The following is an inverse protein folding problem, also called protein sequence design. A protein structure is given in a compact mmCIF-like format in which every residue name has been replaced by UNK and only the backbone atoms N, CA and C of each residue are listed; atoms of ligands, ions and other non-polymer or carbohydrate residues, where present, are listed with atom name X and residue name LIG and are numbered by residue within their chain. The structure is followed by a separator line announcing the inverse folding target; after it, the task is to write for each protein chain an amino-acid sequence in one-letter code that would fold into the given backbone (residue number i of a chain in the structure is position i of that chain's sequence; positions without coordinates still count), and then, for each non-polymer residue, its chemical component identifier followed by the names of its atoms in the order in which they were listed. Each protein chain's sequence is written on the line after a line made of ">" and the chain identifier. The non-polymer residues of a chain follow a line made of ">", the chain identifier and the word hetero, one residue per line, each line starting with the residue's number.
data_IF_246921115976
#
_entry.id   IF_246921115976
#
_cell.length_a   1.000
_cell.length_b   1.000
_cell.length_c   1.000
_cell.angle_alpha   90.00
_cell.angle_beta   90.00
_cell.angle_gamma   90.00
#
_symmetry.space_group_name_H-M   'P 1'
#
loop_
_entity.id
_entity.type
_entity.pdbx_description
1 polymer ?
#
# COMPACT_ATOMS: atom_id res chain seq x y z
N UNK A 1 9.96 -11.50 -19.71
CA UNK A 1 8.94 -10.75 -19.98
C UNK A 1 8.76 -9.83 -18.85
N UNK A 2 9.10 -8.44 -18.92
CA UNK A 2 9.24 -7.83 -17.85
C UNK A 2 8.59 -5.94 -18.35
N UNK A 3 8.22 -6.34 -20.21
CA UNK A 3 8.16 -5.03 -20.95
C UNK A 3 6.56 -4.53 -20.62
N UNK A 4 6.16 -5.96 -21.13
CA UNK A 4 4.81 -5.21 -21.24
C UNK A 4 3.52 -5.08 -19.79
N UNK A 5 4.20 -5.38 -18.90
CA UNK A 5 3.14 -4.59 -17.66
C UNK A 5 3.79 -3.33 -17.17
N UNK A 6 5.01 -2.69 -17.30
CA UNK A 6 5.32 -1.35 -17.56
C UNK A 6 4.56 -0.56 -17.87
N UNK A 7 4.01 -0.64 -19.79
CA UNK A 7 3.65 -0.10 -20.40
C UNK A 7 2.28 0.29 -19.92
N UNK A 8 1.69 -1.08 -19.62
CA UNK A 8 0.23 -1.57 -19.52
C UNK A 8 -0.54 -0.57 -18.09
N UNK A 9 0.75 -0.53 -17.10
CA UNK A 9 0.57 0.64 -16.19
C UNK A 9 0.72 1.98 -16.50
N UNK A 10 1.68 2.36 -16.95
CA UNK A 10 1.88 3.52 -17.57
C UNK A 10 0.18 4.25 -18.79
N UNK A 11 0.20 3.18 -19.71
CA UNK A 11 -1.15 3.77 -19.83
C UNK A 11 -2.76 4.30 -19.04
N UNK A 12 -2.65 2.75 -18.01
CA UNK A 12 -3.92 3.09 -17.38
C UNK A 12 -3.73 4.51 -16.29
N UNK A 13 -2.44 4.98 -16.05
CA UNK A 13 -2.53 5.81 -15.08
C UNK A 13 -2.44 7.48 -15.58
N UNK A 14 -2.38 7.08 -17.13
CA UNK A 14 -2.56 8.42 -17.72
C UNK A 14 -4.23 8.45 -18.36
N UNK A 15 -5.43 7.53 -18.40
CA UNK A 15 -6.37 7.26 -18.45
C UNK A 15 -7.17 8.18 -17.10
N UNK A 16 -6.30 7.52 -16.12
CA UNK A 16 -6.91 8.22 -14.85
C UNK A 16 -6.42 9.38 -14.99
N UNK A 17 -5.43 10.21 -15.00
CA UNK A 17 -4.94 11.36 -15.34
C UNK A 17 -5.83 12.66 -16.32
N UNK A 18 -6.10 11.83 -17.58
CA UNK A 18 -6.71 12.53 -18.50
C UNK A 18 -8.66 12.45 -18.54
N UNK A 19 -9.17 11.44 -17.64
CA UNK A 19 -10.26 11.93 -16.64
C UNK A 19 -10.83 12.57 -15.86
N UNK A 20 -9.46 13.17 -14.97
CA UNK A 20 -9.47 13.96 -13.79
C UNK A 20 -9.43 13.40 -12.44
N UNK A 21 -9.40 11.98 -12.70
CA UNK A 21 -9.56 10.99 -11.43
C UNK A 21 -8.02 10.35 -10.83
N UNK A 22 -7.92 9.95 -10.03
CA UNK A 22 -7.22 9.84 -9.10
C UNK A 22 -6.93 8.14 -9.12
N UNK A 23 -5.97 7.30 -9.32
CA UNK A 23 -5.79 5.71 -9.23
C UNK A 23 -6.05 5.01 -7.55
N UNK A 24 -6.30 6.41 -6.75
CA UNK A 24 -6.58 6.41 -5.57
C UNK A 24 -8.15 6.45 -5.31
N UNK A 25 -8.84 7.09 -6.08
CA UNK A 25 -10.39 7.05 -6.01
C UNK A 25 -11.28 5.79 -6.19
N UNK A 26 -12.58 6.13 -5.51
CA UNK A 26 -13.75 4.89 -5.43
C UNK A 26 -14.02 4.80 -6.47
N UNK A 27 -14.45 3.41 -6.41
CA UNK A 27 -15.16 2.99 -8.16
C UNK A 27 -16.59 3.78 -8.39
N UNK A 28 -17.14 4.25 -7.24
CA UNK A 28 -18.24 5.10 -7.42
C UNK A 28 -17.95 6.37 -7.32
N UNK A 29 -16.88 6.84 -7.11
CA UNK A 29 -16.44 8.61 -7.60
C UNK A 29 -15.81 8.52 -9.00
N UNK A 30 -14.93 7.22 -9.54
CA UNK A 30 -14.88 7.03 -10.81
C UNK A 30 -16.22 7.02 -11.52
N UNK A 31 -16.78 6.30 -11.50
CA UNK A 31 -18.16 6.00 -12.06
C UNK A 31 -19.18 7.34 -12.59
N UNK A 32 -19.08 7.73 -11.38
CA UNK A 32 -20.20 9.08 -11.29
C UNK A 32 -19.20 10.40 -12.04
N UNK A 33 -17.60 10.26 -12.10
CA UNK A 33 -17.15 11.53 -12.60
C UNK A 33 -17.25 10.58 -14.73
N UNK A 34 -17.10 9.81 -14.63
CA UNK A 34 -17.46 9.10 -15.66
C UNK A 34 -18.97 9.81 -16.49
N UNK A 35 -19.46 9.06 -15.64
CA UNK A 35 -21.15 9.32 -15.72
C UNK A 35 -21.33 10.99 -15.97
N UNK A 36 -20.81 11.82 -15.55
CA UNK A 36 -21.35 13.66 -15.57
C UNK A 36 -20.31 13.88 -16.91
N UNK A 37 -18.99 13.27 -17.07
CA UNK A 37 -18.85 13.41 -18.50
C UNK A 37 -19.69 13.27 -19.84
N UNK A 38 -20.02 11.85 -19.91
CA UNK A 38 -20.86 11.33 -20.46
C UNK A 38 -22.39 12.23 -20.74
N UNK A 39 -23.07 12.69 -19.35
CA UNK A 39 -24.04 13.34 -19.89
C UNK A 39 -23.57 14.94 -20.73
N UNK A 40 -22.27 15.46 -20.02
CA UNK A 40 -22.44 16.76 -20.53
C UNK A 40 -21.81 16.74 -22.09
N UNK A 41 -21.23 15.68 -22.94
CA UNK A 41 -21.28 15.63 -24.52
C UNK A 41 -22.57 14.97 -24.21
N UNK A 42 -22.99 14.28 -24.54
CA UNK A 42 -24.14 14.39 -24.96
C UNK A 42 -25.60 15.72 -25.24
N UNK A 43 -25.10 15.97 -23.95
CA UNK A 43 -25.85 17.47 -24.00
C UNK A 43 -25.61 18.20 -25.40
N UNK A 44 -23.94 17.98 -25.73
CA UNK A 44 -23.79 18.84 -26.87
C UNK A 44 -24.33 18.12 -27.93
N UNK A 45 -24.80 17.17 -28.40
CA UNK A 45 -25.34 16.74 -29.35
C UNK A 45 -26.53 17.30 -30.10
N UNK A 46 -27.23 18.15 -28.75
CA UNK A 46 -28.96 18.98 -28.98
C UNK A 46 -27.81 19.85 -30.00
N UNK A 47 -26.59 20.49 -29.95
CA UNK A 47 -26.11 21.58 -30.45
C UNK A 47 -26.83 21.70 -31.96
N UNK A 48 -26.96 23.26 -32.42
CA UNK A 48 -27.59 23.30 -34.16
C UNK A 48 -26.04 23.55 -34.72
N UNK A 49 -24.76 23.46 -34.57
CA UNK A 49 -23.70 23.32 -34.94
C UNK A 49 -22.79 21.95 -35.33
N UNK A 50 -23.47 21.51 -36.71
CA UNK A 50 -22.43 19.53 -36.89
C UNK A 50 -21.54 19.56 -36.36
N UNK A 51 -20.46 20.84 -36.25
CA UNK A 51 -18.90 20.54 -35.72
C UNK A 51 -18.66 20.39 -34.63
N UNK A 52 -19.55 20.59 -33.58
CA UNK A 52 -19.65 20.88 -32.08
C UNK A 52 -20.27 19.27 -31.65
N UNK A 53 -21.11 18.65 -32.70
CA UNK A 53 -21.86 17.31 -32.59
C UNK A 53 -20.16 16.70 -33.37
N UNK A 54 -19.79 16.98 -34.03
CA UNK A 54 -18.52 15.84 -34.41
C UNK A 54 -17.62 15.64 -33.29
N UNK A 55 -16.72 17.25 -32.57
CA UNK A 55 -16.06 16.85 -31.75
C UNK A 55 -16.57 16.43 -29.95
N UNK A 56 -17.86 16.44 -30.24
CA UNK A 56 -18.62 15.76 -29.11
C UNK A 56 -18.12 14.16 -28.88
N UNK A 57 -18.35 13.30 -30.41
CA UNK A 57 -18.72 12.34 -30.64
C UNK A 57 -17.41 11.58 -30.62
N UNK A 58 -16.36 12.50 -30.90
CA UNK A 58 -15.00 12.25 -30.78
C UNK A 58 -14.86 11.71 -29.38
N UNK A 59 -14.79 12.94 -28.71
CA UNK A 59 -14.59 13.03 -26.93
C UNK A 59 -15.25 12.09 -26.47
N UNK A 60 -16.14 11.90 -26.77
CA UNK A 60 -17.26 10.84 -25.66
C UNK A 60 -16.60 9.30 -26.39
N UNK A 61 -16.61 9.02 -27.26
CA UNK A 61 -15.56 7.74 -27.70
C UNK A 61 -13.99 7.83 -26.99
N UNK A 62 -13.39 8.85 -26.76
CA UNK A 62 -12.37 8.53 -26.42
C UNK A 62 -12.88 8.36 -24.39
N UNK A 63 -13.09 9.40 -23.56
CA UNK A 63 -14.07 8.96 -22.44
C UNK A 63 -13.93 7.28 -22.02
N UNK A 64 -15.21 6.69 -23.13
CA UNK A 64 -15.83 5.71 -23.26
C UNK A 64 -14.51 4.53 -23.47
N UNK A 65 -13.51 4.26 -24.13
CA UNK A 65 -11.73 3.87 -23.96
C UNK A 65 -11.11 4.15 -23.04
N UNK A 66 -11.15 5.39 -22.46
CA UNK A 66 -10.35 5.48 -21.19
C UNK A 66 -11.19 4.95 -19.71
N UNK A 67 -12.49 4.77 -20.00
CA UNK A 67 -13.01 4.83 -18.53
C UNK A 67 -13.17 2.74 -18.64
N UNK A 68 -13.22 2.23 -19.59
CA UNK A 68 -12.84 0.81 -20.44
C UNK A 68 -11.74 0.49 -19.60
N UNK A 69 -10.30 1.17 -20.21
CA UNK A 69 -9.00 1.00 -19.71
C UNK A 69 -9.05 0.81 -18.16
N UNK A 70 -9.97 1.81 -17.16
CA UNK A 70 -9.78 1.96 -16.19
C UNK A 70 -10.69 0.53 -15.36
N UNK A 71 -11.89 0.35 -15.93
CA UNK A 71 -12.26 -0.70 -15.59
C UNK A 71 -11.57 -2.36 -15.91
N UNK A 72 -10.75 -2.36 -16.90
CA UNK A 72 -10.49 -3.50 -16.96
C UNK A 72 -8.87 -3.57 -16.30
N UNK A 73 -8.24 -2.61 -15.52
CA UNK A 73 -7.35 -2.56 -14.65
C UNK A 73 -7.33 -3.48 -13.44
N UNK A 74 -6.51 -4.08 -13.23
CA UNK A 74 -6.21 -4.85 -12.08
C UNK A 74 -5.84 -4.18 -10.40
N UNK A 75 -5.48 -2.59 -10.38
CA UNK A 75 -6.48 -1.44 -9.79
C UNK A 75 -7.21 -1.19 -9.41
N UNK A 76 -8.10 -1.38 -10.75
CA UNK A 76 -9.88 -1.25 -10.18
C UNK A 76 -10.56 -2.17 -9.74
N UNK A 77 -10.19 -3.41 -10.30
CA UNK A 77 -10.48 -4.77 -10.52
C UNK A 77 -10.46 -5.29 -8.29
N UNK A 78 -9.30 -4.83 -8.07
CA UNK A 78 -8.93 -5.21 -6.57
C UNK A 78 -9.76 -4.04 -5.80
N UNK A 79 -10.55 -3.04 -6.07
CA UNK A 79 -11.04 -1.64 -5.53
C UNK A 79 -12.54 -2.00 -5.64
N UNK A 80 -13.08 -2.87 -6.79
CA UNK A 80 -14.37 -2.97 -6.93
C UNK A 80 -14.95 -4.11 -6.07
N UNK A 81 -14.06 -5.12 -5.47
CA UNK A 81 -14.05 -6.59 -5.06
C UNK A 81 -14.10 -6.19 -3.58
N UNK A 82 -13.15 -5.16 -2.83
CA UNK A 82 -12.80 -4.88 -1.73
C UNK A 82 -14.39 -3.72 -1.41
N UNK A 83 -15.05 -3.39 -2.35
CA UNK A 83 -16.05 -2.43 -2.06
C UNK A 83 -17.84 -3.11 -1.73
N UNK A 84 -17.76 -4.40 -2.66
CA UNK A 84 -18.93 -5.30 -2.89
C UNK A 84 -18.40 -6.07 -1.44
N UNK A 85 -17.60 -6.61 -1.01
CA UNK A 85 -17.20 -7.33 0.00
C UNK A 85 -17.44 -6.25 1.36
N UNK A 86 -17.12 -5.09 1.56
CA UNK A 86 -17.96 -3.85 2.73
C UNK A 86 -19.16 -4.15 2.46
N UNK A 87 -19.71 -3.68 1.09
CA UNK A 87 -21.41 -3.77 1.22
C UNK A 87 -22.44 -4.40 1.67
N UNK A 88 -21.70 -6.33 1.63
CA UNK A 88 -22.01 -7.31 1.70
C UNK A 88 -22.03 -7.74 3.47
N UNK A 89 -20.82 -7.03 3.81
CA UNK A 89 -20.86 -7.18 5.22
C UNK A 89 -21.35 -6.44 6.33
N UNK A 90 -22.09 -5.40 5.44
CA UNK A 90 -23.13 -4.40 6.92
C UNK A 90 -24.38 -4.69 6.87
N UNK A 91 -25.04 -6.10 6.95
CA UNK A 91 -25.85 -7.37 7.14
C UNK A 91 -25.30 -7.79 8.10
N UNK A 92 -23.85 -8.02 8.63
CA UNK A 92 -24.18 -9.32 10.14
C UNK A 92 -22.37 -8.69 10.48
N UNK A 93 -22.28 -8.48 11.61
CA UNK A 93 -21.23 -8.52 12.22
C UNK A 93 -20.37 -7.37 12.80
N UNK A 94 -20.56 -6.61 14.37
CA UNK A 94 -19.47 -5.80 14.55
C UNK A 94 -17.96 -6.15 14.30
N UNK A 95 -18.14 -5.03 13.96
CA UNK A 95 -16.51 -4.12 13.76
C UNK A 95 -15.06 -4.66 13.96
N UNK A 96 -15.05 -5.91 13.19
CA UNK A 96 -13.86 -6.47 12.88
C UNK A 96 -12.70 -5.67 11.63
N UNK A 97 -12.50 -4.01 12.57
CA UNK A 97 -12.05 -2.95 11.95
C UNK A 97 -10.60 -3.75 11.91
N UNK A 98 -9.74 -4.35 10.58
CA UNK A 98 -8.80 -4.39 10.18
C UNK A 98 -8.69 -2.89 9.44
N UNK A 99 -8.19 -2.11 10.51
CA UNK A 99 -6.89 -0.95 10.54
C UNK A 99 -5.74 -1.93 10.03
N UNK A 100 -5.20 -1.51 8.96
CA UNK A 100 -4.34 -1.74 8.30
C UNK A 100 -3.68 -0.33 9.46
N UNK A 101 -3.24 -0.99 10.42
CA UNK A 101 -2.50 -0.14 11.39
C UNK A 101 -1.18 0.42 10.52
N UNK A 102 -1.66 1.26 9.99
CA UNK A 102 -0.65 2.17 8.82
C UNK A 102 0.61 2.54 10.09
N UNK A 103 1.72 2.07 10.42
CA UNK A 103 2.35 2.38 11.30
C UNK A 103 2.90 3.47 10.71
N UNK A 104 2.70 4.21 10.85
CA UNK A 104 3.03 6.19 10.61
C UNK A 104 3.60 6.55 11.49
N UNK A 105 4.75 6.88 12.01
CA UNK A 105 5.14 8.16 12.72
C UNK A 105 6.12 9.23 12.27
N UNK A 106 5.59 9.95 13.06
CA UNK A 106 6.58 11.22 12.38
C UNK A 106 7.78 11.02 12.58
N UNK A 107 8.34 11.35 11.48
CA UNK A 107 9.91 11.95 11.52
C UNK A 107 10.44 12.87 12.91
N UNK A 108 11.51 12.44 14.05
CA UNK A 108 12.10 13.63 14.48
C UNK A 108 12.56 14.35 14.84
N UNK A 109 13.13 14.48 12.97
CA UNK A 109 14.01 15.51 12.60
C UNK A 109 13.39 16.25 11.60
N UNK A 110 11.62 16.41 11.02
CA UNK A 110 11.41 17.16 9.76
C UNK A 110 9.32 16.79 9.84
N UNK A 111 9.20 15.86 11.61
CA UNK A 111 7.62 15.84 11.45
C UNK A 111 7.19 14.95 10.27
N UNK A 112 7.70 14.73 9.37
CA UNK A 112 7.27 14.46 7.81
C UNK A 112 6.38 13.20 8.27
N UNK A 113 5.56 12.65 8.05
CA UNK A 113 5.17 11.29 7.93
C UNK A 113 5.66 10.68 7.66
N UNK A 114 6.09 9.47 8.42
CA UNK A 114 7.08 8.16 7.89
C UNK A 114 7.04 7.17 8.31
N UNK A 115 6.87 5.39 7.54
CA UNK A 115 6.45 4.24 8.05
C UNK A 115 7.39 4.23 9.11
N UNK A 116 6.74 3.44 10.16
CA UNK A 116 7.88 2.90 11.43
C UNK A 116 8.91 1.84 10.84
N UNK A 117 8.71 1.26 9.86
CA UNK A 117 10.15 0.48 9.32
C UNK A 117 10.50 1.02 8.12
N UNK A 118 10.78 2.40 7.93
CA UNK A 118 11.61 3.09 6.74
C UNK A 118 13.10 3.51 7.55
N UNK A 119 14.12 2.75 6.77
CA UNK A 119 15.42 3.13 7.88
C UNK A 119 15.99 4.59 7.44
N UNK A 120 15.14 5.55 6.56
CA UNK A 120 15.72 6.60 6.57
C UNK A 120 14.04 7.38 6.00
N UNK A 121 14.17 8.71 6.42
CA UNK A 121 12.87 9.67 5.96
C UNK A 121 13.06 9.78 4.58
N UNK A 122 12.27 10.09 3.53
CA UNK A 122 12.38 10.20 2.63
C UNK A 122 12.23 11.91 2.27
N UNK A 123 12.27 12.55 2.94
CA UNK A 123 11.71 14.03 3.29
C UNK A 123 12.86 14.69 3.40
N UNK A 124 13.53 14.03 4.37
CA UNK A 124 15.02 15.09 5.34
C UNK A 124 16.31 14.12 5.10
N UNK A 125 15.97 12.94 4.91
CA UNK A 125 17.26 11.67 4.49
C UNK A 125 17.75 11.04 5.88
N UNK A 126 16.96 11.88 7.06
CA UNK A 126 17.41 11.34 8.38
C UNK A 126 17.32 9.59 8.42
N UNK A 127 18.52 9.35 9.19
CA UNK A 127 18.42 7.56 9.40
C UNK A 127 17.50 7.54 10.67
N UNK A 128 16.53 7.04 10.73
CA UNK A 128 15.20 6.43 11.44
C UNK A 128 16.14 5.40 12.16
N UNK A 129 16.90 5.67 13.39
CA UNK A 129 16.92 4.65 14.09
C UNK A 129 15.80 4.13 14.55
N UNK A 130 15.33 2.76 14.04
CA UNK A 130 14.27 1.76 14.74
C UNK A 130 14.99 1.00 16.16
N UNK A 131 13.73 1.17 17.11
CA UNK A 131 14.04 0.75 18.52
C UNK A 131 14.79 -0.84 18.35
N UNK A 132 14.78 -1.99 17.21
CA UNK A 132 15.15 -2.60 17.14
C UNK A 132 17.10 -2.85 16.93
N UNK A 133 17.51 -1.41 16.53
CA UNK A 133 18.85 -1.57 16.57
C UNK A 133 19.44 -0.67 17.39
N UNK A 134 18.65 -0.50 18.43
CA UNK A 134 18.99 -0.20 20.09
C UNK A 134 19.10 -1.19 20.91
N UNK A 135 18.29 -1.99 20.63
CA UNK A 135 18.32 -3.89 21.38
C UNK A 135 19.07 -4.05 20.71
N UNK A 136 19.50 -4.73 19.78
CA UNK A 136 20.68 -5.20 19.32
C UNK A 136 22.20 -4.93 19.79
N UNK A 137 22.13 -3.27 19.91
CA UNK A 137 23.02 -3.12 20.69
C UNK A 137 23.61 -3.18 21.97
N UNK A 138 22.41 -3.39 22.50
CA UNK A 138 22.13 -3.46 24.03
C UNK A 138 22.48 -4.92 24.48
N UNK A 139 21.77 -5.93 23.54
CA UNK A 139 21.95 -7.14 24.34
C UNK A 139 23.04 -8.21 23.48
N UNK A 140 23.21 -7.64 22.16
CA UNK A 140 24.32 -8.31 21.29
C UNK A 140 26.16 -7.89 21.68
N UNK A 141 26.14 -6.93 22.12
CA UNK A 141 27.71 -6.73 23.06
C UNK A 141 27.94 -8.24 23.20
N UNK A 142 29.29 -8.52 22.46
CA UNK A 142 30.41 -9.90 22.04
C UNK A 142 30.47 -10.18 23.83
N UNK A 143 30.48 -9.61 24.91
CA UNK A 143 30.51 -9.54 26.66
C UNK A 143 29.70 -10.53 26.96
N UNK A 144 28.10 -10.04 26.85
CA UNK A 144 26.80 -10.88 27.16
C UNK A 144 26.58 -12.18 26.70
N UNK A 145 27.27 -12.12 25.09
CA UNK A 145 27.16 -13.63 24.76
C UNK A 145 28.67 -14.66 25.43
N UNK A 146 29.17 -14.19 25.61
CA UNK A 146 30.95 -14.64 26.61
C UNK A 146 30.37 -14.74 27.71
N UNK A 147 29.61 -14.00 28.31
CA UNK A 147 28.78 -14.30 29.83
C UNK A 147 28.09 -15.71 29.96
N UNK A 148 27.05 -16.03 28.97
CA UNK A 148 26.43 -16.70 28.79
C UNK A 148 26.73 -18.05 28.53
N UNK A 149 28.36 -18.23 27.28
CA UNK A 149 28.71 -19.56 27.22
C UNK A 149 29.57 -19.74 28.62
N UNK A 150 30.56 -18.71 29.49
CA UNK A 150 30.71 -19.27 30.62
C UNK A 150 29.61 -19.51 31.18
N UNK A 151 28.82 -19.58 31.55
CA UNK A 151 28.07 -19.79 32.47
C UNK A 151 27.52 -21.44 31.95
N UNK A 152 27.27 -21.11 30.92
CA UNK A 152 26.49 -22.72 30.25
C UNK A 152 27.80 -23.76 30.54
N UNK A 153 29.01 -23.53 30.30
CA UNK A 153 30.38 -24.26 30.36
C UNK A 153 30.61 -24.82 32.05
N UNK A 154 30.02 -23.41 32.97
CA UNK A 154 30.43 -24.16 34.19
C UNK A 154 29.03 -25.19 34.94
N UNK A 155 28.16 -24.61 34.11
CA UNK A 155 27.21 -25.05 34.42
C UNK A 155 27.07 -27.00 34.29
N UNK A 156 27.82 -27.07 32.85
CA UNK A 156 27.64 -28.76 32.46
C UNK A 156 28.96 -29.26 33.04
N UNK A 157 29.75 -28.63 33.70
CA UNK A 157 31.15 -28.89 34.67
C UNK A 157 30.50 -29.42 36.19
N UNK A 158 29.74 -28.55 36.81
CA UNK A 158 29.19 -28.63 37.93
C UNK A 158 28.53 -30.25 37.72
N UNK A 159 27.11 -30.50 36.76
CA UNK A 159 26.84 -31.24 36.68
C UNK A 159 27.68 -32.43 36.49
N UNK A 160 28.59 -32.15 35.35
CA UNK A 160 29.45 -33.93 35.32
C UNK A 160 30.46 -34.01 36.60
N UNK A 161 30.36 -32.99 37.34
CA UNK A 161 30.98 -33.31 38.62
C UNK A 161 30.40 -34.54 39.88
N UNK A 162 28.79 -33.50 39.86
CA UNK A 162 27.65 -34.33 40.52
C UNK A 162 27.81 -36.03 39.72
N UNK A 163 27.18 -36.14 38.78
CA UNK A 163 27.24 -37.49 38.31
C UNK A 163 28.55 -38.26 38.62
N UNK A 164 29.41 -37.98 38.10
CA UNK A 164 30.88 -38.23 38.79
C UNK A 164 30.94 -39.06 40.32
N UNK A 165 30.79 -38.00 40.95
CA UNK A 165 30.33 -38.15 42.81
C UNK A 165 29.23 -39.23 43.00
N UNK A 166 28.07 -39.42 42.54
CA UNK A 166 26.73 -40.20 42.34
C UNK A 166 27.05 -41.56 41.63
N UNK A 167 28.22 -41.66 40.75
CA UNK A 167 28.94 -43.59 40.19
C UNK A 167 29.86 -43.89 40.91
N UNK A 168 30.17 -43.36 42.07
CA UNK A 168 31.41 -43.58 43.27
C UNK A 168 30.54 -44.03 44.57
#
# INVERSE_FOLDING_TARGET
>A
MYGGQNQEVLDTSLCYQALGVCISDSPQLIEETYERLVRKYKAEFNSIDPSIKEVAREQLAIIERMYHTITCSVSYASKSKDQNKTVSAVGNRTRGERRITSDLANCPSCSAPVSKAAQSCPFCKAVLLTPWKKFQRKYFTMTNLLLFLIATVSISLVAALVQSNFMH
#
